data_IF_754210160227
#
_entry.id   IF_754210160227
#
_cell.length_a   1.000
_cell.length_b   1.000
_cell.length_c   1.000
_cell.angle_alpha   90.00
_cell.angle_beta   90.00
_cell.angle_gamma   90.00
#
_symmetry.space_group_name_H-M   'P 1'
#
loop_
_entity.id
_entity.type
_entity.pdbx_description
1 polymer ?
#
# COMPACT_ATOMS: atom_id res chain seq x y z
N UNK A 1 56.93 -13.26 62.63
CA UNK A 1 56.84 -13.76 61.43
C UNK A 1 55.93 -12.78 60.70
N UNK A 2 56.24 -12.45 59.41
CA UNK A 2 55.96 -13.37 58.05
C UNK A 2 54.64 -13.83 57.77
N UNK A 3 54.04 -13.55 57.19
CA UNK A 3 54.04 -13.38 55.60
C UNK A 3 52.60 -12.79 54.82
N UNK A 4 53.08 -11.84 53.61
CA UNK A 4 52.26 -12.24 52.87
C UNK A 4 50.69 -12.11 52.46
N UNK A 5 50.01 -10.92 51.82
CA UNK A 5 50.11 -10.28 50.52
C UNK A 5 49.96 -11.37 49.97
N UNK A 6 48.58 -11.52 48.62
CA UNK A 6 47.57 -11.75 47.46
C UNK A 6 46.78 -11.38 46.99
N UNK A 7 46.87 -10.11 46.88
CA UNK A 7 45.89 -9.38 45.90
C UNK A 7 45.00 -10.54 44.79
N UNK A 8 43.67 -10.50 44.89
CA UNK A 8 43.32 -11.25 43.66
C UNK A 8 42.41 -10.25 43.25
N UNK A 9 43.16 -9.30 42.07
CA UNK A 9 42.31 -8.55 41.26
C UNK A 9 41.39 -9.17 40.21
N UNK A 10 40.43 -9.27 40.29
CA UNK A 10 39.77 -10.03 39.13
C UNK A 10 40.09 -9.10 37.85
N UNK A 11 40.43 -9.89 36.34
CA UNK A 11 40.46 -8.40 35.82
C UNK A 11 39.25 -8.82 34.63
N UNK A 12 38.79 -7.24 35.11
CA UNK A 12 37.82 -6.79 34.39
C UNK A 12 37.85 -6.67 33.37
N UNK A 13 39.03 -6.90 32.40
CA UNK A 13 39.23 -7.00 30.81
C UNK A 13 39.03 -7.81 30.61
N UNK A 14 38.19 -8.97 30.81
CA UNK A 14 37.84 -10.27 30.72
C UNK A 14 36.67 -9.93 30.01
N UNK A 15 35.64 -9.15 30.88
CA UNK A 15 33.92 -9.29 30.56
C UNK A 15 34.06 -8.48 28.89
N UNK A 16 35.10 -7.23 28.83
CA UNK A 16 35.35 -6.38 27.92
C UNK A 16 35.51 -6.94 26.43
N UNK A 17 36.11 -8.08 26.63
CA UNK A 17 36.45 -8.84 25.03
C UNK A 17 35.85 -9.67 25.03
N UNK A 18 34.94 -10.16 25.69
CA UNK A 18 33.84 -11.03 25.71
C UNK A 18 32.44 -10.40 24.82
N UNK A 19 32.44 -9.10 25.28
CA UNK A 19 30.88 -8.21 24.52
C UNK A 19 31.24 -7.64 22.93
N UNK A 20 32.90 -7.99 22.83
CA UNK A 20 33.26 -7.65 21.30
C UNK A 20 33.29 -8.96 20.13
N UNK A 21 33.30 -10.07 20.95
CA UNK A 21 33.44 -11.28 20.48
C UNK A 21 31.87 -11.86 19.20
N UNK A 22 30.80 -11.37 19.44
CA UNK A 22 29.39 -11.59 19.33
C UNK A 22 29.26 -10.57 18.18
N UNK A 23 30.47 -9.77 17.74
CA UNK A 23 29.70 -8.69 16.38
C UNK A 23 30.26 -8.92 15.48
N UNK A 24 30.82 -10.70 15.23
CA UNK A 24 30.75 -11.20 13.57
C UNK A 24 29.53 -11.77 13.26
N UNK A 25 29.09 -10.65 11.99
CA UNK A 25 28.28 -10.87 11.02
C UNK A 25 26.95 -9.71 11.30
N UNK A 26 26.95 -8.91 11.65
CA UNK A 26 26.11 -7.86 11.24
C UNK A 26 26.78 -7.29 9.44
N UNK A 27 25.34 -8.52 8.76
CA UNK A 27 25.32 -7.80 7.09
C UNK A 27 24.75 -6.42 6.99
N UNK A 28 26.15 -5.59 6.58
CA UNK A 28 25.31 -4.23 6.57
C UNK A 28 24.19 -4.15 5.70
N UNK A 29 22.89 -3.96 6.25
CA UNK A 29 21.80 -3.67 6.07
C UNK A 29 21.67 -1.64 5.49
N UNK A 30 21.64 -1.17 4.38
CA UNK A 30 21.73 -0.11 4.00
C UNK A 30 20.48 1.13 3.82
N UNK A 31 20.74 2.18 4.12
CA UNK A 31 19.44 2.68 4.04
C UNK A 31 18.93 2.82 2.83
N UNK A 32 17.75 2.82 2.60
CA UNK A 32 16.72 2.82 1.40
C UNK A 32 16.72 3.95 1.12
N UNK A 33 16.78 4.47 0.30
CA UNK A 33 16.44 6.15 -0.09
C UNK A 33 15.32 6.36 -0.76
N UNK A 34 14.20 6.53 -0.18
CA UNK A 34 12.77 7.06 0.14
C UNK A 34 12.04 6.09 0.43
N UNK A 35 12.47 5.11 1.30
CA UNK A 35 12.19 4.27 2.32
C UNK A 35 12.99 4.41 3.32
N UNK A 36 12.68 3.23 4.34
CA UNK A 36 12.90 3.62 6.10
C UNK A 36 14.58 3.42 5.72
N UNK A 37 15.23 4.09 6.44
CA UNK A 37 16.41 3.88 7.12
C UNK A 37 16.66 3.13 8.28
N UNK A 38 18.26 2.60 8.09
CA UNK A 38 18.64 1.41 9.12
C UNK A 38 18.74 1.78 10.41
N UNK A 39 18.09 1.93 11.34
CA UNK A 39 18.14 2.12 12.67
C UNK A 39 17.82 3.64 12.99
N UNK A 40 16.74 3.54 12.02
CA UNK A 40 16.04 4.93 12.30
C UNK A 40 15.16 5.09 13.32
N UNK A 41 14.80 5.96 14.59
CA UNK A 41 14.04 6.12 15.47
C UNK A 41 13.11 7.03 15.39
N UNK A 42 13.02 8.22 14.29
CA UNK A 42 12.40 8.70 14.63
C UNK A 42 10.91 9.00 13.51
N UNK A 43 10.04 9.36 12.77
CA UNK A 43 9.62 9.34 11.86
C UNK A 43 10.15 10.43 10.51
N UNK A 44 10.41 9.93 9.32
CA UNK A 44 11.02 10.66 8.16
C UNK A 44 10.59 12.08 7.69
N UNK A 45 11.33 12.99 7.24
CA UNK A 45 10.96 14.22 7.02
C UNK A 45 10.20 14.59 6.20
N UNK A 46 10.13 13.43 5.09
CA UNK A 46 9.15 13.83 4.20
C UNK A 46 9.39 14.59 2.54
N UNK A 47 9.12 14.33 1.88
CA UNK A 47 9.86 14.93 0.26
C UNK A 47 8.47 15.61 -0.51
N UNK A 48 7.43 15.81 0.89
CA UNK A 48 6.21 17.06 0.30
C UNK A 48 6.21 17.73 1.50
N UNK A 49 5.59 18.83 1.25
CA UNK A 49 4.99 20.13 2.32
C UNK A 49 4.23 19.41 3.44
N UNK A 50 3.07 18.85 3.19
CA UNK A 50 2.59 17.70 4.24
C UNK A 50 3.20 16.73 4.96
N UNK A 51 4.09 16.45 4.93
CA UNK A 51 5.16 15.41 5.39
C UNK A 51 5.97 16.27 6.36
N UNK A 52 6.75 17.44 5.74
CA UNK A 52 7.37 18.20 6.28
C UNK A 52 6.57 18.96 7.69
N UNK A 53 5.31 19.15 7.54
CA UNK A 53 4.64 20.29 8.52
C UNK A 53 4.15 18.97 9.73
N UNK A 54 3.91 17.28 9.12
CA UNK A 54 3.47 16.49 10.15
C UNK A 54 4.84 16.41 10.74
N UNK A 55 6.20 16.04 10.36
CA UNK A 55 7.32 15.62 10.48
C UNK A 55 7.58 17.31 12.30
N UNK A 56 7.45 18.25 11.76
CA UNK A 56 7.50 19.51 12.44
C UNK A 56 6.54 19.31 13.40
N UNK A 57 5.19 18.83 13.48
CA UNK A 57 4.39 19.08 14.00
C UNK A 57 4.65 18.07 15.85
N UNK A 58 5.18 16.79 15.13
CA UNK A 58 5.32 15.87 15.90
C UNK A 58 6.58 15.78 16.30
N UNK A 59 7.51 16.85 16.26
CA UNK A 59 9.21 16.99 16.76
C UNK A 59 8.64 18.07 17.90
N UNK A 60 7.76 19.04 17.92
CA UNK A 60 7.12 19.76 18.88
C UNK A 60 6.57 19.22 20.06
N UNK A 61 5.66 18.29 19.56
CA UNK A 61 4.71 17.58 20.23
C UNK A 61 5.76 16.37 21.34
N UNK A 62 6.97 16.26 20.75
CA UNK A 62 7.32 15.12 21.58
C UNK A 62 8.28 16.01 22.46
N UNK A 63 9.21 17.10 22.13
CA UNK A 63 10.10 18.12 22.82
C UNK A 63 8.93 18.59 23.58
N UNK A 64 7.37 18.86 23.49
CA UNK A 64 6.82 19.54 24.86
C UNK A 64 6.36 18.26 25.93
N UNK A 65 6.10 16.71 25.21
CA UNK A 65 5.77 15.37 25.95
C UNK A 65 7.29 15.27 26.90
N UNK A 66 8.48 15.11 26.57
CA UNK A 66 9.24 15.22 26.98
C UNK A 66 9.39 15.97 28.16
N UNK A 67 8.96 17.52 27.94
CA UNK A 67 9.54 18.47 29.24
C UNK A 67 8.31 18.16 30.26
N UNK A 68 6.96 17.78 29.88
CA UNK A 68 6.09 17.71 30.57
C UNK A 68 6.65 16.43 31.59
N UNK A 69 7.13 15.28 30.69
CA UNK A 69 7.47 14.02 31.53
C UNK A 69 9.06 14.01 32.59
N UNK A 70 9.52 15.24 31.97
CA UNK A 70 10.81 15.44 33.41
C UNK A 70 10.12 16.45 34.11
N UNK A 71 8.98 17.10 34.09
CA UNK A 71 8.38 17.88 35.78
C UNK A 71 7.86 16.96 36.25
N UNK A 72 7.19 15.95 35.75
CA UNK A 72 6.30 15.06 36.60
C UNK A 72 7.28 14.45 36.80
N UNK A 73 8.09 13.35 36.38
CA UNK A 73 9.09 12.60 37.18
C UNK A 73 10.01 13.49 38.00
N UNK A 74 10.26 14.50 37.99
CA UNK A 74 10.78 15.14 38.79
C UNK A 74 10.05 15.24 40.10
N UNK A 75 8.86 15.44 39.90
CA UNK A 75 8.18 15.97 41.43
C UNK A 75 7.91 14.65 41.89
N UNK A 76 7.56 13.57 41.51
CA UNK A 76 7.68 12.12 41.83
C UNK A 76 9.25 12.14 42.57
N UNK A 77 10.42 11.41 41.92
CA UNK A 77 11.14 11.26 42.22
C UNK A 77 11.85 12.15 43.41
N UNK A 78 11.57 13.78 43.69
CA UNK A 78 11.47 14.31 44.58
C UNK A 78 11.02 13.80 45.95
N UNK A 79 9.87 13.51 45.64
CA UNK A 79 8.72 12.99 46.97
C UNK A 79 8.91 11.80 47.35
N UNK A 80 9.23 11.34 46.43
CA UNK A 80 9.79 9.64 47.28
C UNK A 80 11.01 9.92 48.06
N UNK A 81 12.09 10.62 47.44
CA UNK A 81 12.95 10.55 47.98
C UNK A 81 12.88 11.73 49.09
N UNK A 82 12.25 12.58 48.85
CA UNK A 82 12.24 13.92 50.54
C UNK A 82 11.17 13.15 50.95
N UNK A 83 10.07 12.50 51.44
CA UNK A 83 9.00 12.29 51.99
C UNK A 83 8.78 10.86 52.38
N UNK A 84 10.01 9.82 52.10
CA UNK A 84 10.28 8.87 52.89
C UNK A 84 10.53 8.73 54.15
N UNK A 85 9.40 7.33 54.66
CA UNK A 85 9.20 7.04 56.34
C UNK A 85 10.33 6.91 56.77
N UNK A 86 11.58 6.60 55.90
CA UNK A 86 12.86 5.83 56.34
C UNK A 86 13.50 7.18 56.75
N UNK A 87 13.31 8.27 56.69
CA UNK A 87 14.56 9.83 56.91
C UNK A 87 12.90 10.34 57.72
N UNK A 88 12.45 9.73 58.32
CA UNK A 88 11.17 10.17 59.68
C UNK A 88 10.48 11.39 59.19
N UNK A 89 10.16 11.02 58.01
CA UNK A 89 9.38 12.48 57.53
C UNK A 89 7.97 12.25 58.02
N UNK A 90 6.88 13.01 58.87
CA UNK A 90 6.01 13.22 58.85
C UNK A 90 5.03 13.58 58.00
N UNK A 91 3.71 13.01 57.99
CA UNK A 91 2.45 13.41 56.81
C UNK A 91 2.20 15.03 57.31
N UNK A 92 2.16 15.76 55.96
CA UNK A 92 1.20 16.53 56.50
C UNK A 92 -0.74 16.60 56.31
N UNK A 93 -1.32 17.40 57.32
CA UNK A 93 -2.67 17.31 57.44
C UNK A 93 -3.42 18.69 56.77
N UNK A 94 -3.10 18.33 54.97
CA UNK A 94 -3.50 19.19 53.81
C UNK A 94 -4.86 18.37 53.20
N UNK A 95 -5.97 18.84 53.02
CA UNK A 95 -6.79 18.11 51.92
C UNK A 95 -6.90 18.38 50.81
N UNK A 96 -6.83 19.60 50.37
CA UNK A 96 -7.44 20.06 48.98
C UNK A 96 -5.94 21.57 48.97
N UNK A 97 -6.14 21.99 47.83
CA UNK A 97 -5.68 23.80 47.43
C UNK A 97 -6.42 23.74 46.08
N UNK A 98 -7.34 24.65 46.29
CA UNK A 98 -8.56 25.53 44.70
C UNK A 98 -7.11 25.95 44.27
N UNK A 99 -6.26 26.78 44.28
CA UNK A 99 -5.33 27.41 43.91
C UNK A 99 -4.36 26.07 42.98
N UNK A 100 -3.91 25.34 43.50
CA UNK A 100 -2.63 24.46 42.94
C UNK A 100 -4.41 23.84 41.56
N UNK A 101 -5.12 23.48 42.05
CA UNK A 101 -6.36 22.66 41.20
C UNK A 101 -6.77 23.46 40.06
N UNK A 102 -6.62 24.98 40.06
CA UNK A 102 -7.04 26.05 39.65
C UNK A 102 -5.80 26.00 37.76
N UNK A 103 -4.67 26.05 38.62
CA UNK A 103 -3.07 26.13 38.14
C UNK A 103 -3.06 24.79 37.52
N UNK A 104 -3.48 23.46 37.76
CA UNK A 104 -3.44 22.50 37.04
C UNK A 104 -4.60 22.14 36.32
N UNK A 105 -5.51 22.51 36.19
CA UNK A 105 -6.99 22.54 35.12
C UNK A 105 -6.29 23.99 33.75
N UNK A 106 -5.86 24.75 34.33
CA UNK A 106 -6.16 25.84 33.46
C UNK A 106 -4.37 26.08 32.35
N UNK A 107 -3.71 25.49 33.00
CA UNK A 107 -2.23 25.28 32.17
C UNK A 107 -2.31 24.24 31.10
N UNK A 108 -2.88 22.62 31.22
CA UNK A 108 -2.88 21.92 30.01
C UNK A 108 -4.12 22.48 29.33
N UNK A 109 -5.04 23.15 29.60
CA UNK A 109 -6.12 23.97 28.83
C UNK A 109 -5.50 24.62 27.56
N UNK A 110 -4.47 25.63 28.06
CA UNK A 110 -4.05 26.59 27.70
C UNK A 110 -3.17 25.70 26.70
N UNK A 111 -2.41 25.23 26.96
CA UNK A 111 -1.38 24.24 25.84
C UNK A 111 -1.69 23.17 24.86
N UNK A 112 -3.20 22.88 24.97
CA UNK A 112 -3.92 21.86 24.26
C UNK A 112 -4.41 23.28 23.21
N UNK A 113 -5.25 24.16 23.71
CA UNK A 113 -5.73 25.17 22.39
C UNK A 113 -4.49 25.54 21.76
N UNK A 114 -3.53 25.95 21.82
CA UNK A 114 -2.23 26.25 21.50
C UNK A 114 -1.57 25.59 20.74
N UNK A 115 -1.35 24.01 21.08
CA UNK A 115 -0.95 23.05 20.24
C UNK A 115 -2.60 23.15 18.79
N UNK A 116 -4.06 23.17 19.05
CA UNK A 116 -4.82 22.38 17.51
C UNK A 116 -4.49 23.40 16.82
N UNK A 117 -4.30 24.86 17.18
CA UNK A 117 -4.15 26.00 16.03
C UNK A 117 -3.21 25.71 14.89
N UNK A 118 -1.56 25.76 15.25
CA UNK A 118 -1.30 24.55 14.08
C UNK A 118 -1.66 23.61 13.29
N UNK A 119 -1.68 22.18 14.50
CA UNK A 119 -2.54 20.96 13.94
C UNK A 119 -3.59 21.20 13.12
N UNK A 120 -5.14 22.58 13.50
CA UNK A 120 -5.63 22.74 12.36
C UNK A 120 -5.87 22.96 11.05
N UNK A 121 -4.73 23.90 11.17
CA UNK A 121 -3.95 24.38 9.65
C UNK A 121 -3.56 22.87 9.02
N UNK A 122 -2.75 22.28 9.01
CA UNK A 122 -1.95 21.18 8.29
C UNK A 122 -3.22 20.31 8.08
N UNK A 123 -3.74 19.91 8.81
CA UNK A 123 -4.94 19.34 8.75
C UNK A 123 -6.28 19.67 7.34
N UNK A 124 -6.45 20.98 7.60
CA UNK A 124 -7.09 21.72 6.63
C UNK A 124 -6.28 21.63 5.13
N UNK A 125 -5.38 21.88 4.79
CA UNK A 125 -4.32 22.13 4.18
C UNK A 125 -4.19 20.15 2.96
N UNK A 126 -3.86 19.18 4.24
CA UNK A 126 -4.00 17.79 4.10
C UNK A 126 -5.56 17.60 3.51
N UNK A 127 -6.57 17.93 4.02
CA UNK A 127 -7.87 18.06 2.86
C UNK A 127 -8.50 18.15 2.25
N UNK A 128 -7.17 19.64 1.78
CA UNK A 128 -7.59 20.25 0.15
C UNK A 128 -6.96 19.30 -1.51
N UNK A 129 -8.43 18.62 -1.65
CA UNK A 129 -7.78 17.91 -2.83
C UNK A 129 -8.11 18.41 -3.94
N UNK A 130 -8.61 19.45 -3.79
CA UNK A 130 -9.10 20.72 -4.71
C UNK A 130 -7.69 20.92 -5.75
N UNK A 131 -8.44 21.36 -7.15
CA UNK A 131 -7.53 22.17 -7.88
C UNK A 131 -6.09 20.79 -8.35
N UNK A 132 -6.60 19.65 -8.51
CA UNK A 132 -5.37 18.25 -8.68
C UNK A 132 -4.88 18.42 -9.99
N UNK A 133 -3.70 18.28 -10.49
CA UNK A 133 -3.35 17.95 -11.83
C UNK A 133 -3.38 16.67 -12.49
N UNK A 134 -3.23 15.64 -12.06
CA UNK A 134 -3.14 14.69 -12.16
C UNK A 134 -4.10 13.63 -10.98
N UNK A 135 -5.24 12.91 -11.08
CA UNK A 135 -6.15 12.11 -10.50
C UNK A 135 -5.95 10.46 -10.51
N UNK A 136 -5.68 9.89 -9.43
CA UNK A 136 -5.57 8.37 -9.89
C UNK A 136 -6.09 7.68 -8.77
N UNK A 137 -7.16 6.70 -9.34
CA UNK A 137 -7.70 5.99 -8.00
C UNK A 137 -6.92 4.55 -8.06
N UNK A 138 -6.67 4.46 -7.14
CA UNK A 138 -6.45 3.50 -6.25
C UNK A 138 -6.93 2.39 -5.59
N UNK A 139 -7.07 1.19 -6.05
CA UNK A 139 -8.04 -0.23 -5.60
C UNK A 139 -7.53 -0.90 -4.86
N UNK A 140 -7.71 -1.03 -3.93
CA UNK A 140 -7.73 -2.30 -2.91
C UNK A 140 -7.80 -3.62 -3.61
N UNK A 141 -6.88 -4.75 -3.36
CA UNK A 141 -7.25 -6.00 -3.39
C UNK A 141 -6.62 -6.98 -2.30
N UNK A 142 -7.19 -7.77 -2.31
CA UNK A 142 -6.27 -9.18 -1.34
C UNK A 142 -5.10 -9.89 -2.41
N UNK A 143 -3.75 -9.24 -2.35
CA UNK A 143 -2.98 -8.55 -1.35
C UNK A 143 -2.09 -7.80 -2.72
N UNK A 144 -2.67 -6.84 -3.10
CA UNK A 144 -1.80 -6.37 -4.18
C UNK A 144 -3.17 -4.74 -4.64
N UNK A 145 -2.20 -3.90 -5.40
CA UNK A 145 -2.81 -2.58 -5.90
C UNK A 145 -3.39 -2.68 -7.51
N UNK A 146 -4.60 -1.60 -7.54
CA UNK A 146 -4.78 -1.33 -8.71
C UNK A 146 -5.23 0.04 -8.77
N UNK A 147 -3.74 0.65 -9.95
CA UNK A 147 -4.09 1.94 -10.45
C UNK A 147 -4.34 2.26 -11.38
N UNK A 148 -5.92 3.05 -11.78
CA UNK A 148 -6.47 4.25 -12.69
C UNK A 148 -5.81 5.66 -12.97
N UNK A 149 -5.37 5.38 -13.97
CA UNK A 149 -5.21 7.34 -13.92
C UNK A 149 -6.68 8.07 -14.54
N UNK A 150 -6.88 8.57 -13.76
CA UNK A 150 -8.51 9.11 -14.41
C UNK A 150 -8.83 10.19 -14.75
N UNK A 151 -7.54 11.35 -14.32
CA UNK A 151 -7.50 12.92 -15.26
C UNK A 151 -6.22 12.99 -15.27
N UNK A 152 -5.87 13.44 -16.51
CA UNK A 152 -4.50 14.24 -16.57
C UNK A 152 -3.37 13.79 -17.52
N UNK A 153 -2.08 13.67 -17.67
CA UNK A 153 -1.59 13.22 -18.55
C UNK A 153 -1.34 11.63 -18.27
N UNK A 154 -1.27 10.57 -18.60
CA UNK A 154 -1.45 9.43 -18.65
C UNK A 154 -3.15 8.64 -18.23
N UNK A 155 -3.76 9.49 -18.68
CA UNK A 155 -5.72 8.91 -18.30
C UNK A 155 -5.70 8.03 -19.45
N UNK A 156 -6.32 7.23 -19.02
CA UNK A 156 -6.77 5.98 -19.60
C UNK A 156 -6.08 5.16 -19.09
N UNK A 157 -4.69 4.72 -18.64
CA UNK A 157 -3.68 4.12 -17.94
C UNK A 157 -4.49 2.95 -17.06
N UNK A 158 -4.05 1.76 -16.87
CA UNK A 158 -4.61 1.23 -15.83
C UNK A 158 -3.80 0.02 -15.79
N UNK A 159 -3.38 -0.68 -13.95
CA UNK A 159 -2.48 -1.67 -14.45
C UNK A 159 -3.26 -2.34 -12.81
N UNK A 160 -2.20 -3.72 -12.55
CA UNK A 160 -2.08 -3.85 -11.48
C UNK A 160 -0.45 -3.59 -10.92
N UNK A 161 -0.64 -3.27 -9.54
CA UNK A 161 0.98 -3.65 -8.93
C UNK A 161 0.75 -4.99 -8.16
N UNK A 162 1.87 -5.68 -7.94
CA UNK A 162 1.71 -7.08 -6.82
C UNK A 162 3.36 -6.75 -6.01
N UNK A 163 3.77 -7.58 -5.28
CA UNK A 163 4.73 -7.32 -4.82
C UNK A 163 5.62 -8.66 -5.78
N UNK A 164 7.03 -7.91 -5.74
CA UNK A 164 8.05 -8.38 -7.13
C UNK A 164 7.97 -10.20 -6.76
N UNK A 165 7.59 -11.11 -7.67
CA UNK A 165 7.84 -12.70 -7.96
C UNK A 165 9.60 -12.41 -7.38
N UNK A 166 10.19 -12.16 -7.64
CA UNK A 166 11.67 -12.58 -7.05
C UNK A 166 11.54 -12.13 -5.56
N UNK A 167 10.99 -11.20 -5.07
CA UNK A 167 11.14 -11.08 -3.72
C UNK A 167 10.02 -11.94 -3.31
N UNK A 168 9.17 -12.05 -4.02
CA UNK A 168 8.34 -13.50 -2.90
C UNK A 168 9.11 -14.86 -3.19
N UNK A 169 9.70 -14.89 -3.70
CA UNK A 169 10.46 -16.19 -4.11
C UNK A 169 11.69 -16.51 -2.76
N UNK A 170 12.28 -14.98 -2.52
CA UNK A 170 13.15 -15.01 -1.78
C UNK A 170 12.82 -14.91 -0.27
N UNK A 171 11.08 -14.59 0.04
CA UNK A 171 10.64 -14.54 1.03
C UNK A 171 10.44 -16.10 1.46
N UNK A 172 9.74 -16.93 0.41
CA UNK A 172 9.31 -18.69 0.50
C UNK A 172 10.67 -19.14 0.83
N UNK A 173 11.85 -19.03 0.38
CA UNK A 173 12.96 -19.38 0.37
C UNK A 173 13.53 -19.50 1.96
N UNK A 174 13.00 -18.30 2.66
CA UNK A 174 13.04 -17.84 4.21
C UNK A 174 14.64 -17.13 4.02
N UNK A 175 14.67 -16.62 2.74
CA UNK A 175 16.12 -15.83 2.89
C UNK A 175 16.28 -15.24 4.21
N UNK A 176 17.98 -15.39 4.49
CA UNK A 176 18.46 -14.63 5.33
C UNK A 176 19.87 -14.37 5.27
N UNK A 177 20.54 -12.96 5.49
CA UNK A 177 22.14 -12.84 4.69
C UNK A 177 21.83 -11.56 4.00
N UNK A 178 22.30 -12.05 2.82
CA UNK A 178 22.54 -10.66 1.87
C UNK A 178 20.87 -10.77 0.91
N UNK A 179 20.11 -9.97 1.65
CA UNK A 179 18.51 -9.48 0.45
C UNK A 179 18.78 -8.26 0.61
N UNK A 180 18.35 -7.79 -0.76
CA UNK A 180 18.11 -6.57 -1.73
C UNK A 180 17.66 -5.29 -0.20
N UNK A 181 18.18 -4.12 0.16
CA UNK A 181 17.22 -2.60 0.67
C UNK A 181 15.55 -3.06 0.73
N UNK A 182 15.12 -3.09 -0.96
CA UNK A 182 13.73 -3.21 -0.64
C UNK A 182 13.16 -4.19 -0.53
N UNK A 183 13.68 -5.40 0.24
CA UNK A 183 13.12 -6.55 0.02
C UNK A 183 11.57 -6.14 1.30
N UNK A 184 10.76 -7.11 0.32
CA UNK A 184 9.06 -7.09 0.61
C UNK A 184 8.51 -5.51 0.41
N UNK A 185 9.45 -4.69 -0.11
CA UNK A 185 9.09 -3.52 -0.92
C UNK A 185 9.08 -3.21 -2.40
N UNK A 186 10.06 -3.67 -3.39
CA UNK A 186 9.75 -3.77 -5.05
C UNK A 186 8.27 -4.35 -5.18
N UNK A 187 8.32 -3.81 -6.18
CA UNK A 187 6.61 -4.26 -7.06
C UNK A 187 7.06 -4.25 -8.47
N UNK A 188 6.04 -5.24 -9.32
CA UNK A 188 5.98 -5.38 -11.16
C UNK A 188 6.15 -4.18 -11.49
N UNK A 189 4.91 -3.25 -10.94
CA UNK A 189 4.50 -2.04 -11.63
C UNK A 189 4.01 -1.08 -10.81
N UNK A 190 5.13 -0.11 -10.16
CA UNK A 190 5.37 1.00 -9.61
C UNK A 190 4.08 1.99 -9.90
N UNK A 191 3.76 2.65 -9.16
CA UNK A 191 2.46 3.63 -9.13
C UNK A 191 3.91 4.91 -10.15
N UNK A 192 3.86 5.42 -10.74
CA UNK A 192 4.74 6.14 -11.66
C UNK A 192 3.81 8.06 -11.47
N UNK A 193 4.48 8.80 -11.28
CA UNK A 193 4.37 10.01 -11.29
C UNK A 193 5.25 11.15 -11.59
N UNK A 194 5.00 12.82 -12.19
CA UNK A 194 5.76 13.47 -12.55
C UNK A 194 5.82 14.34 -10.79
N UNK A 195 7.14 14.73 -10.36
CA UNK A 195 7.90 15.79 -9.64
C UNK A 195 7.31 17.41 -9.79
N UNK A 196 6.55 18.15 -8.64
CA UNK A 196 6.25 18.97 -8.44
C UNK A 196 4.72 18.96 -9.12
N UNK A 197 4.46 18.09 -8.84
CA UNK A 197 2.83 17.80 -9.55
C UNK A 197 1.45 17.49 -8.26
N UNK A 198 0.48 18.70 -8.19
CA UNK A 198 -0.63 17.59 -7.24
C UNK A 198 -1.32 16.71 -7.46
N UNK A 199 -0.91 15.34 -7.15
CA UNK A 199 -1.88 14.22 -7.76
C UNK A 199 -2.92 13.90 -6.94
N UNK A 200 -4.17 14.00 -6.88
CA UNK A 200 -5.03 13.61 -6.00
C UNK A 200 -4.99 12.19 -6.39
N UNK A 201 -5.10 11.17 -5.17
CA UNK A 201 -4.99 9.97 -5.03
C UNK A 201 -6.68 9.14 -4.34
N UNK A 202 -7.28 8.56 -5.44
CA UNK A 202 -8.89 8.29 -4.69
C UNK A 202 -8.74 6.70 -4.21
N UNK A 203 -8.93 6.46 -3.30
CA UNK A 203 -8.70 4.97 -2.51
C UNK A 203 -10.17 4.17 -2.06
N UNK A 204 -9.92 3.14 -3.18
CA UNK A 204 -11.26 2.61 -2.50
C UNK A 204 -11.08 1.37 -2.61
N UNK A 205 -11.41 -0.27 -2.26
CA UNK A 205 -11.21 -1.46 -2.32
C UNK A 205 -12.29 -2.47 -2.78
N UNK A 206 -12.20 -3.61 -3.25
CA UNK A 206 -12.77 -4.60 -4.06
C UNK A 206 -13.31 -5.79 -2.95
N UNK A 207 -12.48 -5.95 -1.79
CA UNK A 207 -13.02 -6.97 -1.07
C UNK A 207 -12.78 -6.75 0.67
N UNK A 208 -11.75 -6.58 0.91
CA UNK A 208 -11.12 -5.93 2.11
C UNK A 208 -11.18 -4.67 2.41
N UNK A 209 -10.93 -4.10 4.22
CA UNK A 209 -10.21 -2.63 3.85
C UNK A 209 -9.10 -3.01 4.34
N UNK A 210 -8.12 -1.96 3.36
CA UNK A 210 -7.00 -1.57 3.03
C UNK A 210 -6.40 -0.06 3.61
N UNK A 211 -4.88 0.10 3.67
CA UNK A 211 -4.42 1.26 4.03
C UNK A 211 -3.46 2.03 3.13
N UNK A 212 -3.95 2.36 1.81
CA UNK A 212 -2.52 3.20 0.92
C UNK A 212 -1.97 4.63 1.73
N UNK A 213 -0.72 3.94 2.12
CA UNK A 213 0.22 5.07 3.14
C UNK A 213 1.30 4.98 2.21
N UNK A 214 2.07 6.04 2.34
CA UNK A 214 3.51 6.40 1.36
C UNK A 214 4.24 7.50 2.94
N UNK A 215 5.01 6.74 3.51
CA UNK A 215 5.34 7.59 4.60
C UNK A 215 5.83 8.91 4.37
N UNK A 216 7.20 8.84 3.48
CA UNK A 216 7.65 9.83 3.05
C UNK A 216 6.86 10.85 1.55
N UNK A 217 5.29 10.52 1.97
CA UNK A 217 4.50 11.70 1.46
C UNK A 217 3.68 12.27 2.58
N UNK A 218 3.73 11.70 3.56
CA UNK A 218 2.64 11.78 4.79
C UNK A 218 1.43 11.50 4.40
N UNK A 219 0.80 10.61 3.35
CA UNK A 219 0.21 9.91 2.79
C UNK A 219 -0.33 8.29 4.00
N UNK A 220 -1.40 8.46 4.63
CA UNK A 220 -2.35 7.07 4.66
C UNK A 220 -3.71 7.05 4.55
N UNK A 221 -4.61 6.39 3.60
CA UNK A 221 -5.59 6.80 3.82
C UNK A 221 -6.04 5.21 3.32
N UNK A 222 -7.00 4.89 4.09
CA UNK A 222 -7.93 3.68 4.30
C UNK A 222 -8.72 3.75 2.76
N UNK A 223 -8.62 2.44 2.40
CA UNK A 223 -9.41 1.76 0.97
C UNK A 223 -10.72 0.88 1.61
N UNK A 224 -11.99 1.51 1.40
CA UNK A 224 -12.92 0.96 2.40
C UNK A 224 -13.81 0.45 0.92
N UNK A 225 -14.21 -0.76 0.80
CA UNK A 225 -15.34 -1.73 0.07
C UNK A 225 -16.62 -0.24 0.18
N UNK A 226 -17.34 -0.01 -1.00
CA UNK A 226 -18.31 0.93 -1.18
C UNK A 226 -18.02 2.09 -1.18
N UNK A 227 -16.92 2.91 -0.62
CA UNK A 227 -16.47 4.15 -0.29
C UNK A 227 -15.39 4.17 -0.87
N UNK A 228 -15.28 6.03 -1.72
CA UNK A 228 -14.72 6.32 -2.36
C UNK A 228 -13.96 7.74 -1.47
N UNK A 229 -12.99 7.63 -0.89
CA UNK A 229 -12.21 8.62 -0.27
C UNK A 229 -11.06 9.46 -0.87
N UNK A 230 -10.77 10.39 -0.68
CA UNK A 230 -9.55 11.16 -1.21
C UNK A 230 -8.20 11.94 -0.13
N UNK A 231 -7.48 11.27 -0.88
CA UNK A 231 -5.98 11.94 -0.55
C UNK A 231 -4.81 13.01 -1.60
N UNK A 232 -4.11 13.50 -1.11
CA UNK A 232 -3.24 14.06 -2.37
C UNK A 232 -1.90 14.52 -1.51
N UNK A 233 -1.07 14.57 -2.82
CA UNK A 233 0.84 14.54 -2.12
C UNK A 233 1.20 15.34 -3.85
N UNK A 234 2.01 16.22 -3.56
CA UNK A 234 2.67 16.32 -4.17
C UNK A 234 4.15 16.69 -3.90
N UNK A 235 5.05 15.58 -4.35
CA UNK A 235 6.64 14.85 -4.15
C UNK A 235 7.05 16.19 -4.81
N UNK A 236 8.48 16.83 -4.10
CA UNK A 236 9.45 18.02 -4.18
C UNK A 236 10.55 17.29 -4.83
N UNK A 237 10.77 15.92 -5.06
CA UNK A 237 11.84 15.44 -5.41
C UNK A 237 11.75 14.25 -6.11
N UNK A 238 12.28 13.75 -7.19
CA UNK A 238 12.75 12.76 -8.07
C UNK A 238 12.95 11.71 -7.38
N UNK A 239 12.79 10.24 -7.58
CA UNK A 239 13.42 8.77 -6.99
C UNK A 239 12.13 8.11 -6.73
N UNK A 240 12.70 6.73 -6.04
CA UNK A 240 11.94 5.56 -5.51
C UNK A 240 11.36 5.95 -4.68
N UNK A 241 10.01 5.93 -3.84
CA UNK A 241 9.24 6.39 -2.50
C UNK A 241 8.81 4.74 -2.14
N UNK A 242 8.29 4.42 -0.85
CA UNK A 242 7.81 2.83 -1.02
C UNK A 242 7.31 3.43 0.35
N UNK A 243 5.96 2.41 0.43
CA UNK A 243 5.22 2.29 1.44
C UNK A 243 4.90 0.75 1.59
N UNK A 244 3.63 0.37 2.41
CA UNK A 244 2.48 -0.90 2.66
C UNK A 244 1.64 -0.38 3.31
N UNK A 245 0.77 -1.34 2.69
CA UNK A 245 -0.52 -1.61 3.45
C UNK A 245 -0.81 -1.25 5.13
N UNK A 246 -1.23 -0.15 5.63
CA UNK A 246 -1.58 0.25 6.78
C UNK A 246 -3.01 -0.53 7.80
N UNK A 247 -3.39 -1.09 6.70
CA UNK A 247 -4.63 -1.91 7.36
C UNK A 247 -4.99 -3.40 7.18
N UNK A 248 -5.17 -4.18 8.57
CA UNK A 248 -4.67 -5.73 8.68
C UNK A 248 -5.97 -5.96 7.51
N UNK A 249 -5.38 -6.53 6.44
CA UNK A 249 -6.18 -7.05 4.83
C UNK A 249 -6.17 -8.71 4.95
N UNK A 250 -5.47 -9.41 5.74
CA UNK A 250 -5.53 -10.89 6.10
C UNK A 250 -4.67 -11.30 5.66
N UNK A 251 -4.14 -12.77 5.27
CA UNK A 251 -3.01 -13.40 5.34
C UNK A 251 -1.88 -12.90 4.57
N UNK A 252 -1.63 -12.30 3.43
CA UNK A 252 -0.94 -11.62 2.85
C UNK A 252 -0.63 -10.11 3.28
N UNK A 253 -1.19 -9.34 4.37
CA UNK A 253 -1.13 -8.12 5.14
C UNK A 253 0.12 -7.31 4.74
N UNK A 254 1.74 -8.26 4.87
CA UNK A 254 2.97 -7.49 4.98
C UNK A 254 3.46 -7.60 4.11
N UNK A 255 2.57 -8.18 2.00
CA UNK A 255 3.39 -8.43 1.28
C UNK A 255 2.52 -8.01 0.44
N UNK A 256 1.94 -6.73 0.00
CA UNK A 256 1.33 -5.91 -0.70
C UNK A 256 2.01 -4.51 -0.52
N UNK A 257 3.02 -3.98 -0.48
CA UNK A 257 3.86 -3.12 -0.72
C UNK A 257 3.31 -1.95 -2.00
N UNK A 258 3.66 -0.86 -1.42
CA UNK A 258 3.12 0.33 -2.52
C UNK A 258 4.77 0.74 -3.14
N UNK A 259 4.96 1.15 -4.35
CA UNK A 259 6.07 1.83 -4.90
C UNK A 259 5.59 2.73 -5.63
N UNK A 260 6.18 3.71 -5.13
CA UNK A 260 5.71 5.40 -6.28
C UNK A 260 7.08 5.72 -7.12
N UNK A 261 7.28 5.68 -8.28
CA UNK A 261 8.54 6.29 -8.46
C UNK A 261 8.21 7.93 -8.69
N UNK A 262 9.05 8.66 -8.81
CA UNK A 262 8.73 10.26 -9.21
C UNK A 262 9.78 10.42 -10.08
N UNK A 263 9.24 11.35 -11.01
CA UNK A 263 9.93 10.99 -12.59
C UNK A 263 9.72 12.59 -12.59
N UNK A 264 11.27 13.45 -13.60
CA UNK A 264 11.08 14.58 -14.02
C UNK A 264 9.77 14.56 -14.86
N UNK A 265 9.39 15.81 -15.31
CA UNK A 265 8.07 15.82 -16.22
C UNK A 265 8.42 15.17 -17.50
N UNK A 266 9.41 15.30 -18.45
CA UNK A 266 9.67 15.10 -19.80
C UNK A 266 9.45 13.42 -19.59
N UNK A 267 10.74 12.56 -18.54
CA UNK A 267 10.40 11.16 -18.29
C UNK A 267 9.23 10.36 -18.03
N UNK A 268 7.90 11.46 -17.21
CA UNK A 268 7.08 10.63 -17.12
C UNK A 268 6.17 10.91 -18.39
N UNK A 269 6.70 11.60 -19.19
CA UNK A 269 5.56 11.78 -20.41
C UNK A 269 6.58 10.66 -21.17
N UNK A 270 7.52 10.43 -21.74
CA UNK A 270 8.13 9.36 -22.19
C UNK A 270 7.89 8.16 -21.79
N UNK A 271 7.63 7.83 -20.19
CA UNK A 271 6.90 6.86 -19.84
C UNK A 271 5.38 6.15 -19.67
N UNK A 272 4.92 7.64 -19.82
CA UNK A 272 3.02 7.57 -20.42
C UNK A 272 3.17 7.00 -22.15
N UNK A 273 4.12 7.70 -22.77
CA UNK A 273 4.21 7.16 -24.33
C UNK A 273 4.68 5.83 -24.36
N UNK A 274 5.50 5.30 -23.49
CA UNK A 274 5.62 4.16 -23.60
C UNK A 274 4.78 3.17 -23.34
N UNK A 275 3.87 3.45 -22.29
CA UNK A 275 2.55 2.32 -21.40
C UNK A 275 1.95 2.52 -22.70
N UNK A 276 1.03 3.73 -23.54
CA UNK A 276 0.32 3.92 -24.74
C UNK A 276 0.53 3.16 -25.88
N UNK A 277 2.34 2.97 -26.03
CA UNK A 277 2.74 2.39 -26.89
C UNK A 277 2.79 0.66 -26.58
N UNK A 278 2.83 0.36 -25.64
CA UNK A 278 3.35 -1.11 -24.87
C UNK A 278 1.24 -1.67 -24.97
N UNK A 279 0.57 -0.86 -24.40
CA UNK A 279 -1.18 -1.08 -24.59
C UNK A 279 -1.43 -1.22 -26.07
N UNK A 280 -1.37 -0.39 -26.86
CA UNK A 280 -1.22 -0.72 -28.38
C UNK A 280 -0.78 -1.89 -29.43
N UNK A 281 0.58 -1.90 -29.09
CA UNK A 281 1.27 -3.03 -29.35
C UNK A 281 0.06 -4.80 -29.08
N UNK A 282 -0.47 -4.41 -27.48
CA UNK A 282 -1.36 -5.52 -27.29
C UNK A 282 -2.71 -5.81 -27.86
N UNK A 283 -3.01 -4.46 -28.46
CA UNK A 283 -3.86 -4.50 -29.69
C UNK A 283 -3.63 -5.03 -30.53
N UNK A 284 -4.91 -5.99 -30.99
CA UNK A 284 -4.77 -6.57 -32.38
C UNK A 284 -5.61 -5.67 -33.11
N UNK A 285 -5.22 -5.48 -34.73
CA UNK A 285 -5.82 -4.94 -35.50
C UNK A 285 -7.76 -4.60 -35.35
N UNK A 286 -7.88 -3.48 -35.31
CA UNK A 286 -9.16 -3.77 -35.01
C UNK A 286 -10.06 -3.20 -35.87
N UNK A 287 -9.80 -3.53 -37.38
CA UNK A 287 -10.51 -3.79 -38.34
C UNK A 287 -10.32 -5.76 -39.02
N UNK A 288 -9.46 -6.30 -38.39
CA UNK A 288 -9.30 -7.74 -38.74
C UNK A 288 -10.84 -8.41 -38.42
N UNK A 289 -10.97 -9.05 -39.37
CA UNK A 289 -12.48 -9.97 -39.57
C UNK A 289 -11.69 -11.19 -38.65
N UNK A 290 -12.10 -11.45 -37.34
CA UNK A 290 -11.20 -13.26 -37.11
C UNK A 290 -12.28 -14.25 -37.65
N UNK A 291 -11.49 -15.31 -37.54
CA UNK A 291 -12.46 -16.21 -38.26
C UNK A 291 -12.29 -17.64 -36.63
N UNK A 292 -13.15 -18.12 -36.77
CA UNK A 292 -13.63 -18.91 -35.73
C UNK A 292 -12.85 -19.99 -35.14
N UNK A 293 -12.12 -20.58 -36.14
CA UNK A 293 -10.85 -21.36 -36.06
C UNK A 293 -9.54 -20.48 -35.24
N UNK A 294 -8.86 -19.49 -35.64
CA UNK A 294 -8.06 -18.40 -35.02
C UNK A 294 -8.97 -17.78 -33.60
N UNK A 295 -10.30 -17.65 -33.24
CA UNK A 295 -10.45 -17.13 -31.74
C UNK A 295 -10.74 -18.24 -31.05
N UNK A 296 -10.69 -19.73 -31.55
CA UNK A 296 -11.56 -20.73 -30.62
C UNK A 296 -9.76 -21.00 -30.18
N UNK A 297 -8.66 -21.06 -30.83
CA UNK A 297 -7.32 -21.38 -30.58
C UNK A 297 -6.89 -20.44 -29.65
N UNK A 298 -6.85 -18.55 -29.87
CA UNK A 298 -6.82 -17.91 -28.96
C UNK A 298 -7.75 -17.94 -27.54
N UNK A 299 -8.59 -18.12 -27.47
CA UNK A 299 -9.88 -18.46 -26.67
C UNK A 299 -9.52 -19.31 -25.70
N UNK A 300 -9.18 -20.39 -26.16
CA UNK A 300 -8.58 -21.40 -25.31
C UNK A 300 -7.15 -21.27 -24.30
N UNK A 301 -6.36 -20.53 -25.08
CA UNK A 301 -5.45 -20.02 -24.22
C UNK A 301 -5.26 -18.76 -23.25
N UNK A 302 -6.69 -18.07 -23.38
CA UNK A 302 -7.04 -17.11 -22.19
C UNK A 302 -7.67 -17.73 -21.42
N UNK A 303 -8.43 -18.43 -22.12
CA UNK A 303 -9.67 -19.11 -20.86
C UNK A 303 -8.45 -20.05 -20.16
N UNK A 304 -7.33 -20.84 -20.38
CA UNK A 304 -6.74 -21.82 -19.47
C UNK A 304 -5.42 -21.10 -18.82
N UNK A 305 -5.26 -19.52 -19.15
CA UNK A 305 -4.76 -18.57 -17.83
C UNK A 305 -5.37 -17.50 -16.72
N UNK A 306 -6.61 -17.86 -17.46
CA UNK A 306 -7.62 -16.47 -16.50
C UNK A 306 -8.84 -17.51 -15.93
N UNK A 307 -9.52 -17.92 -16.67
CA UNK A 307 -10.95 -18.51 -16.08
C UNK A 307 -10.77 -20.02 -15.33
N UNK A 308 -9.42 -20.67 -16.07
CA UNK A 308 -9.76 -22.20 -15.67
C UNK A 308 -9.46 -22.82 -14.16
N UNK A 309 -8.92 -21.62 -13.35
CA UNK A 309 -8.57 -21.78 -11.75
C UNK A 309 -10.20 -21.43 -11.11
N UNK A 310 -10.83 -21.31 -11.50
CA UNK A 310 -12.18 -21.13 -10.97
C UNK A 310 -13.47 -21.85 -11.91
N UNK A 311 -13.41 -22.09 -13.03
CA UNK A 311 -14.02 -23.02 -13.60
C UNK A 311 -14.14 -24.21 -14.12
N UNK A 312 -12.34 -24.56 -14.02
CA UNK A 312 -11.99 -25.92 -14.46
C UNK A 312 -11.67 -25.91 -16.21
N UNK A 313 -10.93 -26.68 -16.17
CA UNK A 313 -10.89 -27.16 -17.68
C UNK A 313 -12.34 -27.37 -18.54
N UNK A 314 -12.53 -28.68 -17.69
CA UNK A 314 -14.05 -29.08 -18.13
C UNK A 314 -15.33 -28.10 -18.42
N UNK A 315 -14.79 -26.79 -17.85
CA UNK A 315 -16.29 -25.83 -17.78
C UNK A 315 -17.41 -25.99 -17.15
N UNK A 316 -16.97 -27.26 -15.78
CA UNK A 316 -18.31 -27.36 -15.03
C UNK A 316 -18.02 -26.74 -13.19
N UNK A 317 -16.94 -25.77 -13.33
CA UNK A 317 -16.80 -25.43 -11.73
C UNK A 317 -16.74 -26.06 -11.00
N UNK A 318 -16.56 -25.75 -9.80
CA UNK A 318 -16.70 -26.31 -8.65
C UNK A 318 -17.19 -25.19 -7.24
N UNK A 319 -17.80 -26.03 -6.55
CA UNK A 319 -18.24 -25.66 -4.91
C UNK A 319 -19.31 -24.40 -5.39
N UNK A 320 -19.39 -23.36 -5.27
CA UNK A 320 -19.99 -21.99 -5.62
C UNK A 320 -20.10 -21.90 -6.95
N UNK A 321 -18.97 -22.27 -7.50
CA UNK A 321 -18.70 -21.59 -8.57
C UNK A 321 -19.77 -22.32 -10.06
N UNK A 322 -20.60 -21.32 -10.90
CA UNK A 322 -21.36 -22.21 -11.90
C UNK A 322 -21.01 -22.61 -12.73
N UNK A 323 -21.59 -23.80 -13.31
CA UNK A 323 -20.87 -24.29 -14.13
C UNK A 323 -20.71 -23.21 -15.79
N UNK A 324 -19.86 -23.32 -16.56
CA UNK A 324 -20.26 -22.64 -17.82
C UNK A 324 -20.41 -23.60 -19.47
N UNK A 325 -20.29 -24.87 -19.24
CA UNK A 325 -20.55 -26.17 -19.74
C UNK A 325 -22.17 -26.02 -19.50
N UNK A 326 -23.19 -25.77 -20.59
CA UNK A 326 -24.43 -26.27 -20.67
C UNK A 326 -25.30 -25.11 -19.90
N UNK A 327 -24.40 -23.95 -20.08
CA UNK A 327 -24.93 -22.69 -19.03
C UNK A 327 -25.93 -22.34 -20.29
N UNK A 328 -27.19 -21.46 -19.30
CA UNK A 328 -28.17 -20.61 -20.19
C UNK A 328 -27.40 -19.42 -20.45
N UNK A 329 -26.79 -18.58 -19.73
CA UNK A 329 -25.72 -17.65 -20.13
C UNK A 329 -24.84 -17.57 -21.20
N UNK A 330 -24.06 -18.86 -21.48
CA UNK A 330 -22.83 -19.23 -22.47
C UNK A 330 -23.92 -19.74 -23.62
N UNK A 331 -24.71 -20.36 -23.71
CA UNK A 331 -25.62 -21.13 -24.40
C UNK A 331 -26.61 -20.28 -24.97
N UNK A 332 -26.87 -18.55 -24.66
CA UNK A 332 -27.44 -17.94 -25.58
C UNK A 332 -27.27 -17.30 -26.64
N UNK A 333 -27.71 -16.86 -27.52
CA UNK A 333 -27.83 -16.46 -28.86
C UNK A 333 -27.60 -14.93 -28.91
N UNK A 334 -27.90 -13.75 -28.02
CA UNK A 334 -26.92 -13.12 -27.61
C UNK A 334 -26.08 -12.99 -26.92
N UNK A 335 -24.52 -12.76 -27.01
CA UNK A 335 -23.63 -12.80 -26.45
C UNK A 335 -23.41 -11.83 -25.32
N UNK A 336 -24.29 -10.75 -25.69
CA UNK A 336 -23.68 -9.59 -24.73
C UNK A 336 -24.14 -9.81 -22.91
N UNK A 337 -25.00 -10.72 -22.31
CA UNK A 337 -25.20 -10.75 -21.29
C UNK A 337 -23.75 -11.75 -20.85
N UNK A 338 -23.34 -12.49 -21.85
CA UNK A 338 -21.73 -13.31 -21.20
C UNK A 338 -20.93 -11.94 -21.50
N UNK A 339 -21.07 -11.28 -22.20
CA UNK A 339 -19.47 -10.37 -22.06
C UNK A 339 -19.54 -9.04 -21.47
N UNK A 340 -20.74 -8.94 -20.67
CA UNK A 340 -21.05 -7.66 -19.61
C UNK A 340 -20.75 -8.88 -18.20
N UNK A 341 -21.32 -9.87 -18.13
CA UNK A 341 -20.53 -10.65 -17.03
C UNK A 341 -19.16 -11.00 -16.62
N UNK A 342 -18.60 -10.99 -18.41
CA UNK A 342 -16.60 -11.27 -17.89
C UNK A 342 -16.19 -9.51 -17.82
N UNK A 343 -16.82 -8.35 -18.54
CA UNK A 343 -16.47 -7.22 -18.19
C UNK A 343 -16.71 -6.49 -16.81
N UNK A 344 -17.76 -6.73 -15.93
CA UNK A 344 -18.36 -6.40 -14.74
C UNK A 344 -18.05 -7.12 -13.81
N UNK A 345 -17.82 -8.19 -14.10
CA UNK A 345 -17.61 -9.67 -13.07
C UNK A 345 -18.94 -9.83 -12.35
N UNK A 346 -19.67 -10.65 -11.53
CA UNK A 346 -20.21 -11.37 -11.10
C UNK A 346 -20.83 -11.29 -9.28
N UNK A 347 -21.98 -11.83 -8.76
CA UNK A 347 -21.89 -12.59 -7.58
C UNK A 347 -21.43 -11.72 -6.38
N UNK A 348 -21.53 -10.22 -6.51
CA UNK A 348 -21.17 -9.19 -5.81
C UNK A 348 -19.35 -9.40 -5.45
N UNK A 349 -18.75 -9.62 -6.71
CA UNK A 349 -17.13 -9.40 -6.91
C UNK A 349 -16.63 -10.73 -6.53
N UNK A 350 -17.73 -12.22 -6.25
CA UNK A 350 -16.93 -13.57 -6.40
C UNK A 350 -16.38 -13.98 -7.45
N UNK A 351 -16.83 -13.01 -8.96
CA UNK A 351 -15.94 -13.48 -10.49
C UNK A 351 -15.39 -11.80 -10.06
N UNK A 352 -14.06 -12.02 -10.33
CA UNK A 352 -13.87 -10.67 -10.73
C UNK A 352 -13.89 -10.04 -11.85
N UNK A 353 -14.03 -9.10 -11.88
CA UNK A 353 -14.02 -8.30 -13.11
C UNK A 353 -12.74 -8.56 -14.58
N UNK A 354 -12.97 -8.49 -15.94
CA UNK A 354 -12.09 -8.86 -16.75
C UNK A 354 -11.47 -7.72 -17.61
N UNK A 355 -11.59 -6.21 -17.06
CA UNK A 355 -11.31 -5.51 -17.64
C UNK A 355 -9.96 -4.83 -18.38
N UNK A 356 -9.08 -5.02 -17.62
CA UNK A 356 -7.74 -5.30 -18.24
C UNK A 356 -7.67 -6.42 -19.24
N UNK A 357 -8.12 -7.29 -19.89
CA UNK A 357 -8.47 -7.85 -20.53
C UNK A 357 -8.14 -7.82 -21.98
N UNK A 358 -7.31 -7.59 -23.23
CA UNK A 358 -7.61 -6.49 -24.79
C UNK A 358 -9.57 -7.17 -25.11
N UNK A 359 -9.71 -6.30 -26.03
CA UNK A 359 -11.13 -6.80 -26.75
C UNK A 359 -10.35 -8.48 -27.47
N UNK A 360 -9.85 -8.18 -28.12
CA UNK A 360 -9.49 -9.41 -28.73
C UNK A 360 -9.28 -11.08 -27.91
N UNK A 361 -9.03 -10.73 -26.75
CA UNK A 361 -8.51 -11.92 -25.67
C UNK A 361 -10.36 -12.13 -25.27
N UNK A 362 -11.18 -10.85 -25.24
CA UNK A 362 -12.44 -10.96 -24.38
C UNK A 362 -13.55 -11.76 -25.39
N UNK A 363 -13.22 -11.30 -26.50
CA UNK A 363 -13.98 -12.12 -27.48
C UNK A 363 -13.60 -13.49 -27.98
N UNK A 364 -12.28 -13.74 -27.87
CA UNK A 364 -11.88 -15.22 -27.98
C UNK A 364 -12.46 -15.80 -27.18
N UNK A 365 -11.97 -15.67 -25.82
CA UNK A 365 -12.34 -16.16 -24.44
C UNK A 365 -14.29 -17.04 -24.44
N UNK A 366 -14.72 -15.95 -24.86
CA UNK A 366 -16.30 -15.66 -25.07
C UNK A 366 -16.35 -16.78 -26.57
N UNK A 367 -16.07 -16.46 -27.37
CA UNK A 367 -15.81 -17.23 -28.91
C UNK A 367 -15.93 -19.01 -27.99
N UNK A 368 -14.64 -19.45 -27.08
CA UNK A 368 -14.42 -19.99 -26.89
C UNK A 368 -15.30 -21.35 -26.29
N UNK A 369 -15.92 -20.21 -24.74
CA UNK A 369 -16.04 -21.02 -24.17
C UNK A 369 -18.12 -21.32 -24.73
N UNK A 370 -18.50 -20.77 -25.79
CA UNK A 370 -20.03 -20.52 -26.83
C UNK A 370 -19.25 -22.06 -27.45
N UNK A 371 -18.27 -22.61 -27.94
CA UNK A 371 -17.87 -23.66 -29.15
C UNK A 371 -17.10 -25.36 -28.12
N UNK A 372 -16.67 -24.69 -27.02
CA UNK A 372 -16.01 -25.61 -26.17
C UNK A 372 -17.23 -26.76 -25.46
N UNK A 373 -16.57 -28.12 -24.95
CA UNK A 373 -17.59 -28.49 -24.52
C UNK A 373 -18.60 -29.24 -25.33
N UNK A 374 -20.10 -29.20 -24.16
CA UNK A 374 -21.36 -29.53 -25.16
C UNK A 374 -22.15 -28.43 -25.89
N UNK A 375 -20.94 -27.00 -25.75
CA UNK A 375 -22.12 -25.81 -26.23
C UNK A 375 -21.87 -25.46 -27.70
N UNK A 376 -21.35 -25.79 -28.19
CA UNK A 376 -21.02 -26.24 -29.91
C UNK A 376 -22.05 -25.14 -30.55
N UNK A 377 -22.26 -23.82 -29.79
CA UNK A 377 -23.37 -23.18 -30.72
C UNK A 377 -23.18 -22.14 -32.23
N UNK A 378 -21.62 -22.81 -32.64
CA UNK A 378 -20.98 -22.12 -33.88
C UNK A 378 -20.81 -20.73 -33.61
N UNK A 379 -20.76 -19.63 -32.53
CA UNK A 379 -20.54 -18.34 -32.78
C UNK A 379 -19.99 -18.11 -32.27
N UNK A 380 -19.31 -17.16 -32.92
CA UNK A 380 -18.09 -16.20 -33.06
C UNK A 380 -18.44 -14.97 -32.45
N UNK A 381 -18.05 -14.35 -31.77
CA UNK A 381 -17.87 -12.80 -30.95
C UNK A 381 -16.21 -12.05 -31.85
N UNK A 382 -16.61 -11.36 -32.17
CA UNK A 382 -15.39 -10.37 -32.89
C UNK A 382 -15.21 -9.19 -31.93
N UNK A 383 -14.24 -8.84 -31.95
CA UNK A 383 -13.56 -7.52 -31.02
C UNK A 383 -14.03 -6.10 -30.84
N UNK A 384 -14.67 -5.71 -32.10
CA UNK A 384 -15.52 -4.74 -32.15
C UNK A 384 -16.81 -4.84 -31.34
N UNK A 385 -17.40 -6.03 -31.70
CA UNK A 385 -18.78 -6.07 -30.39
C UNK A 385 -18.54 -6.31 -28.61
N UNK A 386 -17.58 -6.58 -28.48
CA UNK A 386 -16.60 -6.31 -27.07
C UNK A 386 -16.98 -4.54 -27.09
N UNK A 387 -15.79 -3.71 -27.79
CA UNK A 387 -15.34 -2.64 -27.44
C UNK A 387 -16.73 -1.90 -27.12
N UNK A 388 -18.10 -2.20 -28.31
CA UNK A 388 -19.11 -1.61 -27.77
C UNK A 388 -20.15 -1.65 -26.43
N UNK A 389 -19.58 -2.78 -25.71
CA UNK A 389 -20.21 -2.97 -24.47
C UNK A 389 -19.41 -2.60 -23.00
N UNK A 390 -17.94 -2.45 -23.33
CA UNK A 390 -17.12 -1.77 -22.59
C UNK A 390 -17.58 -0.56 -21.58
N UNK A 391 -18.55 0.40 -22.21
CA UNK A 391 -18.71 1.86 -21.45
C UNK A 391 -19.96 1.16 -21.32
N UNK A 392 -21.16 0.10 -21.31
CA UNK A 392 -22.58 -0.39 -20.68
C UNK A 392 -21.71 -1.10 -18.97
#
# INVERSE_FOLDING_TARGET
MKSNWRNKIWPANLLLAASAAFSGAAHAVNDLPGGPSVRQLNLPVGVTKIAQEQHFLHTVMLVLCTVIFVAVFAVMFYSIWKHRKSVGHKAANFHESVVVEVIWTVVPFIIVILMALPATRVLVAQKDTTNADLTIKVTGYQWKWGYDYLKGEGEGLSFISTLDASHRALSDAGARGDVPDNFLLKVDNPLVVPVDTKVRIITTANDVIHAFAVPQFGVKQDAIPGFVRDTWFRAEKVGDYYGQCQELCGKEHAYMPIHVKVLAAADYTAWVDGKRKEAAAKQDDPNKVWTLPEMLARGEKVYAANCAACHQANGKGAGPIKPLDGSATVLNADHKLQLHTVLNGQNNGAMPAWKQLSDTDIAAVVTFTKNAWSNKTGQLVQPAEVLAERGK
#
